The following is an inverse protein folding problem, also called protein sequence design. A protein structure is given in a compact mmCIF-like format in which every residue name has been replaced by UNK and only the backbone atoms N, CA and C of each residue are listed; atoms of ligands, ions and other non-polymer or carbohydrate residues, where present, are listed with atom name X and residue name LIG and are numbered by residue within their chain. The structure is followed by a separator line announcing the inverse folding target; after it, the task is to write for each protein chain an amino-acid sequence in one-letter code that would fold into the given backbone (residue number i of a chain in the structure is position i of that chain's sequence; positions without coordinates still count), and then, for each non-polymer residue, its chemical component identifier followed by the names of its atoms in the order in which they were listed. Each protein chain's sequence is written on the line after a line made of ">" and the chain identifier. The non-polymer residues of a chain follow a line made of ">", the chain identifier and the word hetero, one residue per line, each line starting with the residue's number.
data_IF_539810268278
#
_entry.id   IF_539810268278
#
_cell.length_a   1.000
_cell.length_b   1.000
_cell.length_c   1.000
_cell.angle_alpha   90.00
_cell.angle_beta   90.00
_cell.angle_gamma   90.00
#
_symmetry.space_group_name_H-M   'P 1'
#
loop_
_entity.id
_entity.type
_entity.pdbx_description
1 polymer ?
#
# COMPACT_ATOMS: atom_id res chain seq x y z
N UNK A 1 21.89 -9.58 -26.79
CA UNK A 1 20.84 -11.19 -26.09
C UNK A 1 21.47 -11.91 -24.82
N UNK A 2 20.21 -11.71 -23.97
CA UNK A 2 19.58 -12.14 -22.74
C UNK A 2 19.41 -13.11 -22.84
N UNK A 3 20.41 -14.11 -22.00
CA UNK A 3 19.47 -15.32 -21.98
C UNK A 3 18.78 -15.31 -20.84
N UNK A 4 17.36 -15.16 -20.41
CA UNK A 4 16.42 -15.39 -19.59
C UNK A 4 16.36 -17.07 -19.45
N UNK A 5 17.12 -17.65 -18.64
CA UNK A 5 17.28 -19.28 -18.84
C UNK A 5 15.50 -19.25 -17.99
N UNK A 6 15.32 -20.46 -18.79
CA UNK A 6 13.81 -21.49 -18.27
C UNK A 6 14.44 -21.74 -16.62
N UNK A 7 15.04 -21.56 -15.75
CA UNK A 7 15.02 -22.57 -14.69
C UNK A 7 14.13 -21.54 -13.53
N UNK A 8 13.95 -21.91 -12.56
CA UNK A 8 12.52 -21.97 -11.16
C UNK A 8 13.11 -19.82 -10.96
N UNK A 9 12.22 -19.46 -11.59
CA UNK A 9 12.22 -17.74 -11.76
C UNK A 9 12.28 -17.27 -10.31
N UNK A 10 13.22 -16.95 -9.96
CA UNK A 10 13.70 -16.98 -8.80
C UNK A 10 12.89 -15.70 -7.83
N UNK A 11 12.96 -15.58 -6.94
CA UNK A 11 12.07 -14.18 -6.20
C UNK A 11 13.27 -13.09 -6.35
N UNK A 12 14.38 -12.77 -6.54
CA UNK A 12 15.12 -12.12 -7.19
C UNK A 12 15.05 -11.77 -8.54
N UNK A 13 14.01 -12.33 -9.34
CA UNK A 13 14.08 -11.61 -10.50
C UNK A 13 12.66 -11.23 -10.77
N UNK A 14 11.80 -11.48 -10.09
CA UNK A 14 10.46 -10.62 -10.29
C UNK A 14 10.68 -9.20 -9.46
N UNK A 15 11.59 -9.57 -8.05
CA UNK A 15 12.17 -8.07 -7.45
C UNK A 15 13.10 -7.11 -8.50
N UNK A 16 13.75 -7.22 -9.41
CA UNK A 16 14.14 -6.60 -10.49
C UNK A 16 12.71 -5.87 -11.18
N UNK A 17 12.21 -6.69 -12.04
CA UNK A 17 11.19 -6.45 -12.79
C UNK A 17 10.16 -5.14 -11.82
N UNK A 18 10.08 -5.46 -10.59
CA UNK A 18 8.94 -4.86 -9.48
C UNK A 18 9.74 -3.31 -9.53
N UNK A 19 10.96 -3.28 -9.10
CA UNK A 19 11.94 -1.88 -9.31
C UNK A 19 11.97 -1.27 -10.38
N UNK A 20 11.74 -1.66 -11.74
CA UNK A 20 11.29 -0.92 -13.01
C UNK A 20 10.21 -0.38 -12.88
N UNK A 21 8.86 -1.23 -12.87
CA UNK A 21 7.82 -0.63 -12.74
C UNK A 21 7.57 0.66 -11.66
N UNK A 22 7.98 0.10 -10.42
CA UNK A 22 7.82 1.21 -9.49
C UNK A 22 9.38 2.55 -10.35
N UNK A 23 9.99 2.02 -10.84
CA UNK A 23 10.87 3.26 -11.68
C UNK A 23 9.73 4.02 -12.50
N UNK A 24 9.36 3.86 -12.71
CA UNK A 24 8.41 3.94 -13.83
C UNK A 24 6.80 5.14 -13.65
N UNK A 25 6.60 4.42 -12.52
CA UNK A 25 4.77 4.53 -12.45
C UNK A 25 5.69 5.30 -10.47
N UNK A 26 6.76 5.44 -10.17
CA UNK A 26 6.89 6.25 -9.02
C UNK A 26 6.31 5.46 -7.32
N UNK A 27 7.11 5.33 -6.60
CA UNK A 27 6.78 4.55 -5.10
C UNK A 27 5.33 5.04 -4.68
N UNK A 28 5.05 6.53 -5.07
CA UNK A 28 4.26 7.41 -4.16
C UNK A 28 2.59 6.28 -4.80
N UNK A 29 2.65 6.56 -6.67
CA UNK A 29 1.37 5.83 -6.98
C UNK A 29 1.28 4.33 -6.58
N UNK A 30 1.97 3.67 -6.77
CA UNK A 30 1.99 1.94 -6.27
C UNK A 30 1.38 1.77 -4.26
N UNK A 31 1.88 2.63 -3.65
CA UNK A 31 1.52 3.14 -2.46
C UNK A 31 -0.03 3.28 -2.51
N UNK A 32 -0.18 4.50 -3.17
CA UNK A 32 -1.94 4.58 -3.02
C UNK A 32 -2.67 3.47 -3.87
N UNK A 33 -2.45 2.67 -4.80
CA UNK A 33 -2.94 1.90 -5.48
C UNK A 33 -3.16 0.46 -4.31
N UNK A 34 -2.10 0.33 -3.98
CA UNK A 34 -2.01 -0.92 -2.85
C UNK A 34 -2.66 -0.47 -1.61
N UNK A 35 -2.58 0.59 -1.14
CA UNK A 35 -3.64 1.03 0.13
C UNK A 35 -5.00 0.89 -0.14
N UNK A 36 -5.50 1.56 -1.39
CA UNK A 36 -6.95 1.26 -1.45
C UNK A 36 -7.44 -0.29 -1.98
N UNK A 37 -6.59 -1.10 -2.75
CA UNK A 37 -6.41 -2.09 -2.82
C UNK A 37 -6.80 -3.00 -1.95
N UNK A 38 -5.25 -3.06 -0.23
CA UNK A 38 -5.83 -3.78 0.98
C UNK A 38 -7.25 -3.04 1.70
N UNK A 39 -7.61 -1.87 1.09
CA UNK A 39 -8.33 -1.91 2.32
C UNK A 39 -9.58 -2.56 1.54
N UNK A 40 -10.03 -2.49 0.30
CA UNK A 40 -10.96 -3.39 -0.36
C UNK A 40 -11.24 -5.18 -0.23
N UNK A 41 -9.94 -5.21 -0.26
CA UNK A 41 -9.05 -7.06 0.22
C UNK A 41 -9.62 -7.33 1.44
N UNK A 42 -9.36 -6.23 2.33
CA UNK A 42 -9.74 -6.55 4.06
C UNK A 42 -11.00 -6.63 4.16
N UNK A 43 -11.90 -5.44 3.75
CA UNK A 43 -13.53 -5.81 3.74
C UNK A 43 -14.07 -7.06 3.05
N UNK A 44 -13.32 -7.02 2.07
CA UNK A 44 -14.14 -8.43 1.10
C UNK A 44 -13.36 -10.26 1.99
N UNK A 45 -12.60 -10.14 2.90
CA UNK A 45 -12.00 -10.74 3.77
C UNK A 45 -12.99 -11.21 4.83
N UNK A 46 -13.48 -9.56 5.27
CA UNK A 46 -14.11 -10.16 6.39
C UNK A 46 -15.55 -10.23 6.07
N UNK A 47 -16.36 -9.91 4.88
CA UNK A 47 -17.45 -9.98 4.67
C UNK A 47 -17.42 -11.43 4.62
N UNK A 48 -16.42 -12.23 3.86
CA UNK A 48 -16.10 -13.45 3.98
C UNK A 48 -16.09 -14.50 5.14
N UNK A 49 -15.79 -13.84 6.05
CA UNK A 49 -16.00 -14.42 7.34
C UNK A 49 -17.17 -14.09 8.59
N UNK A 50 -17.54 -13.31 8.57
CA UNK A 50 -18.73 -12.70 9.20
C UNK A 50 -19.64 -12.25 8.45
N UNK A 51 -20.75 -13.04 8.23
CA UNK A 51 -22.10 -12.48 7.28
C UNK A 51 -22.85 -11.54 7.70
N UNK A 52 -22.94 -11.66 9.30
CA UNK A 52 -23.94 -11.04 9.89
C UNK A 52 -23.51 -10.16 10.41
N UNK A 53 -22.26 -9.04 10.41
CA UNK A 53 -22.20 -8.04 11.21
C UNK A 53 -22.24 -6.87 10.93
N UNK A 54 -22.91 -5.63 10.92
CA UNK A 54 -23.00 -4.31 10.25
C UNK A 54 -22.28 -3.69 10.03
N UNK A 55 -21.58 -3.48 9.34
CA UNK A 55 -20.03 -2.32 9.04
C UNK A 55 -20.50 -1.14 9.45
N UNK A 56 -19.58 -0.68 10.33
CA UNK A 56 -19.31 0.54 10.96
C UNK A 56 -17.96 1.05 10.28
N UNK A 57 -17.86 1.91 9.29
CA UNK A 57 -16.92 2.15 8.09
C UNK A 57 -16.51 3.40 9.21
N UNK A 58 -15.40 2.74 9.83
CA UNK A 58 -14.34 3.97 10.24
C UNK A 58 -13.78 4.65 8.94
N UNK A 59 -14.03 5.70 8.43
CA UNK A 59 -13.00 6.44 7.83
C UNK A 59 -11.83 6.80 8.77
N UNK A 60 -10.58 6.00 8.51
CA UNK A 60 -9.51 6.29 8.70
C UNK A 60 -8.67 7.82 8.24
N UNK A 61 -9.11 8.84 8.96
CA UNK A 61 -8.22 10.10 8.41
C UNK A 61 -6.81 10.04 9.27
N UNK A 62 -6.27 10.63 8.74
CA UNK A 62 -4.56 10.86 9.20
C UNK A 62 -3.77 9.81 8.20
N UNK A 63 -2.45 10.30 8.37
CA UNK A 63 -1.52 11.22 8.19
C UNK A 63 -0.79 11.95 7.08
N UNK A 64 -0.57 12.95 6.35
CA UNK A 64 0.38 13.64 5.81
C UNK A 64 0.15 15.25 5.73
N UNK A 65 0.22 15.82 6.77
CA UNK A 65 0.81 17.02 6.63
C UNK A 65 1.50 17.61 7.75
N UNK A 66 2.42 18.39 7.67
CA UNK A 66 3.63 18.95 8.24
C UNK A 66 2.92 19.73 9.29
N UNK A 67 3.76 19.86 10.50
CA UNK A 67 2.93 20.73 11.19
C UNK A 67 3.06 22.34 11.16
N UNK A 68 2.54 23.43 11.74
CA UNK A 68 3.25 23.98 12.35
C UNK A 68 3.46 24.18 13.88
N UNK A 69 4.68 24.34 13.81
CA UNK A 69 5.46 25.11 15.14
C UNK A 69 4.80 26.57 15.51
N UNK A 70 4.23 26.93 16.94
CA UNK A 70 3.89 27.52 17.92
C UNK A 70 3.93 27.71 18.39
N UNK A 71 4.93 28.08 19.42
CA UNK A 71 4.94 28.82 20.76
C UNK A 71 3.67 29.14 21.66
N UNK A 72 4.19 29.05 22.81
CA UNK A 72 3.75 29.38 24.22
C UNK A 72 4.45 28.83 25.63
N UNK A 73 5.05 29.32 26.27
CA UNK A 73 5.44 30.49 26.61
C UNK A 73 4.30 30.73 28.01
N UNK A 74 5.21 30.03 29.48
CA UNK A 74 4.10 30.20 30.83
C UNK A 74 5.41 30.55 31.48
N UNK A 75 5.08 31.49 31.98
CA UNK A 75 5.70 31.45 33.26
C UNK A 75 3.93 31.80 33.72
#
# INVERSE_FOLDING_TARGET
>A
MLAVGIGPIGPFEGLIILAVVILIFGVGKMADIGGALGKSIREFRKAAREPDEPEQVTSASSSGEAGPGSSQGSE
#
